data_IF_548964179669
#
_entry.id   IF_548964179669
#
_cell.length_a   1.000
_cell.length_b   1.000
_cell.length_c   1.000
_cell.angle_alpha   90.00
_cell.angle_beta   90.00
_cell.angle_gamma   90.00
#
_symmetry.space_group_name_H-M   'P 1'
#
loop_
_entity.id
_entity.type
_entity.pdbx_description
1 polymer ?
#
# COMPACT_ATOMS: atom_id res chain seq x y z
N UNK A 1 -5.65 26.54 -50.09
CA UNK A 1 -4.86 26.90 -48.59
C UNK A 1 -5.56 26.44 -47.49
N UNK A 2 -6.42 25.22 -47.31
CA UNK A 2 -7.40 24.84 -46.78
C UNK A 2 -6.79 23.44 -45.82
N UNK A 3 -6.15 22.97 -46.10
CA UNK A 3 -5.58 21.83 -45.92
C UNK A 3 -4.90 21.58 -44.16
N UNK A 4 -4.02 23.01 -44.21
CA UNK A 4 -3.05 22.59 -42.86
C UNK A 4 -3.50 23.29 -42.11
N UNK A 5 -4.79 23.74 -41.20
CA UNK A 5 -5.47 24.33 -40.13
C UNK A 5 -5.87 23.23 -39.28
N UNK A 6 -7.07 22.12 -40.21
CA UNK A 6 -7.68 20.72 -39.57
C UNK A 6 -6.82 20.15 -38.99
N UNK A 7 -5.48 19.73 -39.34
CA UNK A 7 -4.16 18.95 -38.67
C UNK A 7 -3.79 19.57 -37.01
N UNK A 8 -3.60 20.63 -36.94
CA UNK A 8 -3.33 21.15 -35.90
C UNK A 8 -4.60 21.09 -34.45
N UNK A 9 -5.92 21.03 -34.85
CA UNK A 9 -6.87 21.34 -34.14
C UNK A 9 -7.33 19.93 -33.40
N UNK A 10 -6.95 18.93 -34.09
CA UNK A 10 -7.15 17.72 -33.80
C UNK A 10 -5.68 16.89 -32.18
N UNK A 11 -4.73 17.60 -32.79
CA UNK A 11 -3.96 17.01 -31.67
C UNK A 11 -3.88 17.64 -30.28
N UNK A 12 -4.27 19.04 -30.61
CA UNK A 12 -4.90 19.81 -29.29
C UNK A 12 -5.97 19.28 -28.74
N UNK A 13 -6.75 18.90 -29.20
CA UNK A 13 -7.92 18.17 -28.05
C UNK A 13 -7.08 16.46 -27.43
N UNK A 14 -6.51 16.05 -28.42
CA UNK A 14 -5.89 14.64 -27.73
C UNK A 14 -5.45 15.06 -26.11
N UNK A 15 -4.06 15.84 -26.45
CA UNK A 15 -3.89 16.65 -25.40
C UNK A 15 -4.23 17.06 -24.00
N UNK A 16 -5.60 17.64 -24.45
CA UNK A 16 -6.37 18.24 -23.83
C UNK A 16 -6.62 17.12 -22.44
N UNK A 17 -7.64 16.19 -23.63
CA UNK A 17 -7.92 15.08 -22.80
C UNK A 17 -7.39 14.42 -21.69
N UNK A 18 -6.36 14.14 -22.09
CA UNK A 18 -5.13 13.70 -21.16
C UNK A 18 -4.65 14.49 -19.99
N UNK A 19 -4.68 15.99 -20.61
CA UNK A 19 -3.99 16.77 -18.94
C UNK A 19 -5.23 16.68 -18.46
N UNK A 20 -6.58 16.59 -18.89
CA UNK A 20 -8.32 16.66 -18.21
C UNK A 20 -8.19 15.56 -17.34
N UNK A 21 -7.70 14.36 -17.20
CA UNK A 21 -7.83 13.27 -17.29
C UNK A 21 -7.35 13.14 -15.92
N UNK A 22 -5.30 13.81 -16.06
CA UNK A 22 -4.44 13.97 -15.05
C UNK A 22 -4.90 14.61 -14.23
N UNK A 23 -5.59 16.29 -14.70
CA UNK A 23 -5.71 17.20 -13.52
C UNK A 23 -7.03 16.46 -12.61
N UNK A 24 -7.90 15.46 -13.03
CA UNK A 24 -8.88 14.86 -12.09
C UNK A 24 -8.66 13.45 -11.06
N UNK A 25 -7.14 13.38 -11.32
CA UNK A 25 -6.09 12.15 -10.63
C UNK A 25 -5.68 13.09 -9.33
N UNK A 26 -5.37 14.40 -9.64
CA UNK A 26 -4.56 15.01 -8.18
C UNK A 26 -5.32 15.87 -7.62
N UNK A 27 -6.77 15.57 -7.41
CA UNK A 27 -7.41 16.06 -6.05
C UNK A 27 -7.58 14.89 -5.45
N UNK A 28 -7.72 13.20 -6.02
CA UNK A 28 -8.11 12.01 -5.33
C UNK A 28 -6.72 12.02 -4.41
N UNK A 29 -5.79 12.38 -4.72
CA UNK A 29 -4.53 11.82 -3.87
C UNK A 29 -4.14 13.36 -2.87
N UNK A 30 -4.52 14.20 -3.20
CA UNK A 30 -4.18 15.31 -1.88
C UNK A 30 -5.70 14.67 -0.73
N UNK A 31 -7.38 14.41 -0.81
CA UNK A 31 -7.83 14.32 -0.22
C UNK A 31 -8.25 12.68 0.72
N UNK A 32 -6.84 11.81 0.23
CA UNK A 32 -6.87 10.87 1.10
C UNK A 32 -6.41 10.76 2.27
N UNK A 33 -5.80 12.13 2.74
CA UNK A 33 -5.24 11.47 4.13
C UNK A 33 -5.22 13.39 4.51
N UNK A 34 -6.25 13.42 5.27
CA UNK A 34 -6.02 14.44 6.48
C UNK A 34 -7.63 14.76 7.10
N UNK A 35 -8.75 14.32 6.59
CA UNK A 35 -10.16 14.51 7.13
C UNK A 35 -10.52 13.74 8.88
N UNK A 36 -10.26 12.37 8.95
CA UNK A 36 -10.33 11.64 10.13
C UNK A 36 -9.40 12.03 11.24
N UNK A 37 -8.53 12.68 11.23
CA UNK A 37 -7.69 13.22 12.49
C UNK A 37 -8.30 14.79 13.02
N UNK A 38 -9.82 15.02 12.20
CA UNK A 38 -10.13 16.17 13.37
C UNK A 38 -10.61 15.80 14.90
N UNK A 39 -9.94 15.97 15.67
CA UNK A 39 -10.79 16.01 17.39
C UNK A 39 -12.11 14.40 17.33
N UNK A 40 -10.90 13.27 17.93
CA UNK A 40 -11.12 12.50 18.60
C UNK A 40 -10.38 12.48 19.70
N UNK A 41 -10.54 12.67 21.13
CA UNK A 41 -9.57 12.68 22.14
C UNK A 41 -9.99 11.35 21.97
N UNK A 42 -8.97 10.91 21.72
CA UNK A 42 -8.75 9.35 22.23
C UNK A 42 -7.43 9.19 23.08
N UNK A 43 -7.23 8.42 24.00
CA UNK A 43 -6.39 7.72 25.24
C UNK A 43 -5.36 6.92 24.21
N UNK A 44 -4.34 7.21 24.79
CA UNK A 44 -3.43 6.16 23.98
C UNK A 44 -2.64 5.55 24.84
N UNK A 45 -2.13 4.47 25.56
CA UNK A 45 -1.73 3.42 26.09
C UNK A 45 -0.26 3.03 25.43
N UNK A 46 0.78 3.22 25.30
CA UNK A 46 1.88 3.05 24.80
C UNK A 46 2.55 1.63 25.61
N UNK A 47 3.91 0.58 24.87
CA UNK A 47 4.29 0.33 26.24
C UNK A 47 5.69 -0.26 25.34
N UNK A 48 7.02 0.04 26.06
CA UNK A 48 8.25 -0.84 25.21
C UNK A 48 8.31 -2.02 26.44
N UNK A 49 8.31 -3.56 26.34
CA UNK A 49 8.01 -3.85 24.51
C UNK A 49 6.39 -3.41 24.35
N UNK A 50 6.11 -3.91 23.02
CA UNK A 50 5.24 -3.52 22.43
C UNK A 50 3.86 -5.17 22.78
N UNK A 51 2.87 -4.85 22.59
CA UNK A 51 1.80 -6.23 22.91
C UNK A 51 1.31 -6.51 24.22
N UNK A 52 2.04 -5.84 25.12
CA UNK A 52 1.25 -5.59 26.83
C UNK A 52 0.29 -5.42 26.84
N UNK A 53 -0.53 -6.25 27.62
CA UNK A 53 -2.02 -6.28 27.80
C UNK A 53 -2.52 -5.85 28.35
N UNK A 54 -3.31 -4.85 28.58
CA UNK A 54 -3.54 -3.25 29.18
C UNK A 54 -5.36 -3.88 29.83
N UNK A 55 -5.36 -3.77 31.19
CA UNK A 55 -6.48 -3.84 32.35
C UNK A 55 -7.28 -2.56 32.92
N UNK A 56 -8.41 -2.34 32.69
CA UNK A 56 -8.77 -1.51 33.54
C UNK A 56 -10.13 -1.28 34.42
N UNK A 57 -10.04 -1.42 35.76
CA UNK A 57 -10.24 -1.36 36.47
C UNK A 57 -10.96 -3.38 36.60
N UNK A 58 -9.87 -4.17 36.56
CA UNK A 58 -9.25 -5.66 36.58
C UNK A 58 -10.08 -6.33 34.82
N UNK A 59 -10.56 -5.35 34.49
CA UNK A 59 -10.97 -5.97 32.79
C UNK A 59 -9.92 -5.64 31.94
N UNK A 60 -9.61 -7.03 31.06
CA UNK A 60 -8.98 -6.57 29.70
C UNK A 60 -9.13 -5.97 28.46
N UNK A 61 -9.20 -4.93 28.25
CA UNK A 61 -9.58 -3.88 27.28
C UNK A 61 -8.75 -3.84 26.14
N UNK A 62 -7.06 -4.41 26.36
CA UNK A 62 -6.65 -4.60 24.88
C UNK A 62 -5.29 -4.93 25.35
N UNK A 63 -4.36 -4.70 24.30
CA UNK A 63 -2.91 -4.34 24.18
C UNK A 63 -2.31 -3.59 23.59
N UNK A 64 -1.05 -3.12 23.77
CA UNK A 64 -0.47 -1.92 23.47
C UNK A 64 0.27 -1.67 22.17
N UNK A 65 0.13 -0.58 20.87
CA UNK A 65 -0.32 0.21 21.68
C UNK A 65 -1.70 0.32 21.73
N UNK A 66 -2.33 0.51 22.71
CA UNK A 66 -3.68 0.47 22.47
C UNK A 66 -4.33 2.05 22.54
N UNK A 67 -5.46 2.66 21.80
CA UNK A 67 -5.98 3.17 21.46
C UNK A 67 -7.58 3.44 22.21
N UNK A 68 -8.02 4.08 23.15
CA UNK A 68 -9.31 3.82 23.43
C UNK A 68 -10.06 5.25 23.97
N UNK A 69 -11.33 4.72 23.96
CA UNK A 69 -11.96 5.63 25.13
C UNK A 69 -12.50 5.77 25.82
N UNK A 70 -12.55 6.38 27.47
CA UNK A 70 -13.33 5.87 28.72
C UNK A 70 -14.72 4.93 28.35
N UNK A 71 -14.87 3.74 29.23
CA UNK A 71 -15.92 3.25 29.34
C UNK A 71 -17.34 4.46 29.58
N UNK A 72 -17.10 4.97 30.45
CA UNK A 72 -17.67 6.00 31.48
C UNK A 72 -17.08 6.89 32.44
N UNK A 73 -17.87 7.97 32.79
CA UNK A 73 -17.21 9.50 33.46
C UNK A 73 -16.71 9.15 34.63
N UNK A 74 -16.94 7.63 35.45
CA UNK A 74 -16.67 7.38 37.03
C UNK A 74 -14.74 7.07 37.01
N UNK A 75 -14.58 8.18 38.18
CA UNK A 75 -13.39 7.90 37.86
C UNK A 75 -12.93 8.15 39.64
N UNK A 76 -11.67 7.27 40.68
CA UNK A 76 -10.64 6.80 39.99
C UNK A 76 -10.99 5.69 39.11
N UNK A 77 -9.91 5.27 38.53
CA UNK A 77 -9.74 4.17 37.61
C UNK A 77 -8.41 3.39 37.88
N UNK A 78 -8.38 2.48 38.23
CA UNK A 78 -7.30 1.22 37.82
C UNK A 78 -6.68 0.93 36.93
N UNK A 79 -5.70 1.40 36.31
CA UNK A 79 -4.96 0.57 35.25
C UNK A 79 -3.98 -0.03 35.91
N UNK A 80 -4.34 -1.47 34.65
CA UNK A 80 -2.59 -2.36 35.23
C UNK A 80 -2.21 -2.85 33.72
N UNK A 81 -0.97 -2.99 33.62
CA UNK A 81 -0.29 -2.89 32.49
C UNK A 81 0.67 -4.36 32.40
N UNK A 82 0.40 -5.41 31.56
CA UNK A 82 1.10 -6.78 32.51
C UNK A 82 1.62 -7.11 31.02
N UNK A 83 2.83 -7.77 31.17
CA UNK A 83 3.24 -8.74 29.89
C UNK A 83 4.47 -9.52 30.42
N UNK A 84 4.21 -10.66 30.02
CA UNK A 84 5.07 -12.20 30.12
C UNK A 84 6.40 -12.08 30.47
N UNK A 85 6.96 -11.84 31.78
CA UNK A 85 8.11 -12.08 32.00
C UNK A 85 8.49 -10.81 32.50
N UNK A 86 8.07 -9.70 32.55
CA UNK A 86 7.93 -8.05 32.76
C UNK A 86 7.16 -8.07 34.04
N UNK A 87 7.49 -7.00 34.63
CA UNK A 87 6.92 -6.91 36.19
C UNK A 87 5.86 -5.74 35.75
N UNK A 88 4.61 -6.69 36.22
CA UNK A 88 3.27 -5.64 36.21
C UNK A 88 3.45 -3.75 36.87
N UNK A 89 3.55 -3.18 36.38
CA UNK A 89 2.88 -1.54 36.52
C UNK A 89 1.30 -1.38 36.39
N UNK A 90 1.19 -0.41 37.87
CA UNK A 90 -0.40 -0.12 38.36
C UNK A 90 -0.59 1.01 38.69
N UNK A 91 -1.23 1.65 37.75
CA UNK A 91 -1.31 3.06 38.52
C UNK A 91 -3.21 3.30 38.60
N UNK A 92 -3.05 4.21 39.17
CA UNK A 92 -4.61 5.03 39.36
C UNK A 92 -5.02 5.95 38.51
N UNK A 93 -5.58 6.22 38.00
CA UNK A 93 -6.35 7.42 36.75
C UNK A 93 -7.48 8.27 37.57
N UNK A 94 -6.73 9.24 38.04
CA UNK A 94 -7.90 10.23 38.65
C UNK A 94 -9.06 11.24 37.85
N UNK A 95 -8.53 11.31 36.55
CA UNK A 95 -9.68 12.39 36.10
C UNK A 95 -10.07 11.79 34.46
N UNK A 96 -10.79 12.10 34.39
CA UNK A 96 -11.35 12.12 32.45
C UNK A 96 -10.71 12.47 31.39
N UNK A 97 -9.03 13.08 31.95
CA UNK A 97 -8.82 14.19 30.59
C UNK A 97 -8.20 13.25 29.81
N UNK A 98 -7.62 13.85 28.60
CA UNK A 98 -6.77 12.91 27.41
C UNK A 98 -6.05 12.63 28.58
N UNK A 99 -5.72 11.15 28.00
CA UNK A 99 -4.44 10.17 28.82
C UNK A 99 -3.47 9.40 27.77
N UNK A 100 -2.53 10.02 27.74
CA UNK A 100 -1.50 9.75 26.44
C UNK A 100 -0.53 9.18 27.49
N UNK A 101 0.15 8.42 27.85
CA UNK A 101 1.10 7.26 28.62
C UNK A 101 1.85 6.63 27.78
N UNK A 102 3.11 6.53 27.87
CA UNK A 102 4.17 5.34 27.56
C UNK A 102 4.99 4.56 28.77
N UNK A 103 4.54 3.43 29.01
CA UNK A 103 5.28 2.70 29.84
C UNK A 103 6.60 1.57 29.03
N UNK A 104 7.96 1.33 29.97
CA UNK A 104 8.87 1.00 29.97
C UNK A 104 8.80 0.35 30.97
N UNK A 105 8.56 -0.64 30.50
CA UNK A 105 8.11 -2.26 31.67
C UNK A 105 9.58 -2.49 31.50
N UNK A 106 9.73 -2.91 33.14
CA UNK A 106 11.15 -3.84 33.54
C UNK A 106 10.69 -5.20 33.47
N UNK A 107 12.04 -6.07 33.03
CA UNK A 107 12.37 -7.34 33.78
C UNK A 107 11.63 -7.92 34.60
N UNK A 108 10.87 -9.26 34.76
CA UNK A 108 11.22 -9.83 36.26
C UNK A 108 11.92 -10.80 36.49
N UNK A 109 12.61 -10.86 36.09
CA UNK A 109 14.05 -11.83 35.86
C UNK A 109 14.92 -12.09 34.50
N UNK A 110 16.05 -12.72 35.14
CA UNK A 110 16.87 -12.89 34.16
C UNK A 110 16.92 -13.90 32.78
N UNK A 111 15.78 -14.49 32.75
CA UNK A 111 15.52 -15.10 32.08
C UNK A 111 14.25 -14.61 31.18
N UNK A 112 14.80 -13.27 29.98
CA UNK A 112 13.81 -12.93 29.29
C UNK A 112 13.94 -14.09 28.01
N UNK A 113 13.24 -14.68 27.37
CA UNK A 113 13.29 -14.96 25.88
C UNK A 113 13.39 -13.84 25.13
N UNK A 114 14.95 -13.01 25.50
CA UNK A 114 14.63 -11.98 24.33
C UNK A 114 15.10 -12.44 22.63
N UNK A 115 14.24 -12.77 22.16
CA UNK A 115 14.30 -13.08 20.64
C UNK A 115 14.63 -11.48 20.27
N UNK A 116 16.02 -11.14 20.27
CA UNK A 116 16.38 -9.94 19.47
C UNK A 116 15.62 -10.12 18.59
N UNK A 117 15.34 -8.56 17.65
CA UNK A 117 14.90 -7.92 16.48
C UNK A 117 16.62 -8.54 15.37
N UNK A 118 16.18 -9.63 14.96
CA UNK A 118 17.90 -9.93 14.64
C UNK A 118 18.20 -8.84 13.13
N UNK A 119 18.63 -7.53 13.02
CA UNK A 119 18.54 -6.70 12.09
C UNK A 119 18.98 -7.17 10.97
N UNK A 120 20.25 -8.38 11.12
CA UNK A 120 20.73 -8.68 9.79
C UNK A 120 20.08 -9.94 9.04
N UNK A 121 19.64 -9.95 8.22
CA UNK A 121 18.68 -10.64 7.25
C UNK A 121 19.72 -11.64 6.90
N UNK A 122 20.90 -11.70 6.42
CA UNK A 122 21.73 -12.01 5.69
C UNK A 122 22.37 -13.56 6.69
N UNK A 123 22.71 -13.11 8.03
CA UNK A 123 23.52 -14.25 8.57
C UNK A 123 22.74 -15.07 9.07
N UNK A 124 21.53 -15.10 9.94
CA UNK A 124 20.49 -16.35 10.46
C UNK A 124 18.66 -16.41 10.23
N UNK A 125 18.72 -16.23 9.42
CA UNK A 125 17.29 -16.27 8.30
C UNK A 125 17.19 -17.35 7.74
N UNK A 126 16.61 -18.46 7.56
CA UNK A 126 16.43 -20.09 7.23
C UNK A 126 16.33 -20.22 6.35
N UNK A 127 15.69 -18.93 5.53
CA UNK A 127 15.90 -18.73 3.83
C UNK A 127 16.21 -17.32 3.31
N UNK A 128 17.11 -17.85 2.27
CA UNK A 128 17.74 -16.40 1.64
C UNK A 128 16.52 -16.10 0.68
N UNK A 129 16.26 -15.02 0.75
CA UNK A 129 15.61 -14.21 -0.35
C UNK A 129 16.18 -14.65 -1.73
N UNK A 130 15.13 -14.93 -2.48
CA UNK A 130 15.33 -15.51 -4.02
C UNK A 130 15.79 -14.09 -4.32
N UNK A 131 16.21 -13.21 -4.98
CA UNK A 131 16.35 -11.72 -5.23
C UNK A 131 16.35 -12.25 -7.23
N UNK A 132 16.76 -12.97 -7.37
CA UNK A 132 17.25 -13.31 -8.69
C UNK A 132 15.87 -13.31 -9.46
N UNK A 133 14.94 -14.35 -9.27
CA UNK A 133 13.37 -14.21 -9.66
C UNK A 133 13.09 -13.13 -9.24
N UNK A 134 13.06 -12.44 -8.13
CA UNK A 134 11.89 -10.90 -8.05
C UNK A 134 12.82 -10.10 -9.17
N UNK A 135 13.84 -9.82 -9.67
CA UNK A 135 14.56 -9.00 -10.03
C UNK A 135 13.75 -9.48 -11.61
N UNK A 136 14.28 -10.98 -11.83
CA UNK A 136 13.60 -11.46 -13.31
C UNK A 136 11.94 -11.01 -13.47
N UNK A 137 11.15 -11.10 -12.68
CA UNK A 137 9.59 -10.87 -12.65
C UNK A 137 9.32 -9.76 -12.52
N UNK A 138 10.01 -8.59 -11.62
CA UNK A 138 10.01 -7.33 -12.07
C UNK A 138 9.84 -6.65 -13.35
N UNK A 139 11.27 -7.56 -14.02
CA UNK A 139 11.37 -6.82 -15.28
C UNK A 139 10.27 -6.88 -16.24
N UNK A 140 9.96 -8.22 -16.40
CA UNK A 140 8.86 -8.96 -17.11
C UNK A 140 7.73 -8.24 -16.91
N UNK A 141 7.04 -7.81 -15.30
CA UNK A 141 6.23 -7.30 -15.68
C UNK A 141 6.23 -5.32 -15.99
N UNK A 142 7.37 -4.70 -15.61
CA UNK A 142 7.36 -3.67 -16.41
C UNK A 142 7.47 -3.78 -18.06
N UNK A 143 8.32 -4.45 -18.47
CA UNK A 143 8.42 -4.83 -20.04
C UNK A 143 7.05 -5.00 -20.19
N UNK A 144 6.61 -6.19 -20.65
CA UNK A 144 5.25 -6.40 -21.26
C UNK A 144 4.45 -5.07 -20.63
N UNK A 145 4.20 -4.59 -19.42
CA UNK A 145 3.20 -3.50 -19.42
C UNK A 145 3.05 -2.13 -20.52
N UNK A 146 4.41 -2.16 -20.75
CA UNK A 146 5.31 -1.29 -21.79
C UNK A 146 4.97 -1.54 -23.34
N UNK A 147 4.93 -2.56 -23.47
CA UNK A 147 5.16 -3.56 -24.94
C UNK A 147 3.42 -3.41 -25.24
N UNK A 148 2.61 -4.16 -24.20
CA UNK A 148 0.86 -4.05 -24.25
C UNK A 148 0.67 -3.14 -24.60
N UNK A 149 1.03 -1.92 -23.81
CA UNK A 149 0.23 -0.39 -24.31
C UNK A 149 1.08 0.18 -25.54
N UNK A 150 2.06 0.06 -26.06
CA UNK A 150 2.64 0.93 -27.25
C UNK A 150 1.84 -0.17 -28.09
N UNK A 151 1.75 -1.71 -28.49
CA UNK A 151 0.94 -2.67 -29.40
C UNK A 151 -0.05 -1.98 -29.48
N UNK A 152 -0.87 -1.73 -28.80
CA UNK A 152 -2.44 -1.20 -28.24
C UNK A 152 -2.78 0.06 -28.44
N UNK A 153 -1.29 0.88 -28.59
CA UNK A 153 -1.99 2.23 -28.77
C UNK A 153 -1.63 2.32 -30.52
N UNK A 154 -1.12 1.26 -30.82
CA UNK A 154 -0.91 1.39 -32.28
C UNK A 154 -2.02 0.45 -33.31
N UNK A 155 -2.41 -0.81 -32.41
CA UNK A 155 -3.45 -0.77 -33.18
C UNK A 155 -4.85 -0.17 -33.19
N UNK A 156 -4.96 0.64 -32.16
CA UNK A 156 -5.77 1.74 -32.18
C UNK A 156 -5.75 2.82 -32.96
N UNK A 157 -4.66 3.29 -33.65
CA UNK A 157 -4.42 4.34 -34.51
C UNK A 157 -4.82 3.59 -35.94
N UNK A 158 -4.24 2.19 -36.38
CA UNK A 158 -4.55 1.10 -37.59
C UNK A 158 -5.83 1.23 -38.00
N UNK A 159 -6.58 1.10 -36.37
CA UNK A 159 -8.33 1.35 -36.51
C UNK A 159 -8.72 2.42 -37.28
N UNK A 160 -8.50 3.22 -36.40
CA UNK A 160 -9.04 4.46 -36.98
C UNK A 160 -8.28 4.77 -37.94
N UNK A 161 -7.20 4.87 -38.62
CA UNK A 161 -7.04 5.12 -40.24
C UNK A 161 -8.17 3.68 -40.91
N UNK A 162 -8.36 2.81 -41.00
CA UNK A 162 -9.49 1.73 -41.47
C UNK A 162 -10.54 2.73 -41.76
N UNK A 163 -11.34 3.38 -40.55
CA UNK A 163 -12.36 3.91 -40.28
C UNK A 163 -13.07 4.95 -41.09
N UNK A 164 -11.56 5.49 -41.32
CA UNK A 164 -11.09 6.71 -42.39
C UNK A 164 -11.30 6.72 -43.47
N UNK A 165 -9.98 5.84 -43.76
CA UNK A 165 -9.41 5.73 -45.57
C UNK A 165 -10.34 4.36 -46.12
N UNK A 166 -10.50 3.51 -45.30
CA UNK A 166 -11.07 2.07 -45.45
C UNK A 166 -9.89 1.43 -46.68
N UNK A 167 -8.73 1.30 -45.92
CA UNK A 167 -7.33 0.70 -46.72
C UNK A 167 -7.43 -0.47 -45.71
N UNK A 168 -7.65 -2.26 -46.62
CA UNK A 168 -7.64 -3.30 -45.58
C UNK A 168 -6.18 -3.62 -45.11
N UNK A 169 -5.10 -2.79 -45.58
CA UNK A 169 -4.03 -2.71 -45.37
C UNK A 169 -3.59 -2.76 -43.67
N UNK A 170 -4.56 -1.70 -43.20
CA UNK A 170 -4.13 -1.27 -42.05
C UNK A 170 -5.12 -2.40 -41.00
N UNK A 171 -6.14 -2.76 -41.53
CA UNK A 171 -6.63 -4.13 -40.99
C UNK A 171 -5.82 -4.87 -40.11
N UNK A 172 -4.99 -5.36 -41.36
CA UNK A 172 -3.90 -6.58 -41.25
C UNK A 172 -3.07 -6.22 -40.09
N UNK A 173 -2.21 -5.06 -40.30
CA UNK A 173 -1.60 -3.99 -39.01
C UNK A 173 -1.99 -3.95 -38.21
N UNK A 174 -3.57 -3.98 -37.89
CA UNK A 174 -4.12 -4.12 -36.92
C UNK A 174 -4.13 -5.07 -35.81
N UNK A 175 -4.42 -6.24 -36.45
CA UNK A 175 -4.61 -7.45 -36.45
C UNK A 175 -3.40 -8.22 -35.87
N UNK A 176 -2.18 -7.80 -36.41
CA UNK A 176 -0.98 -8.18 -35.58
C UNK A 176 -0.27 -7.32 -34.59
N UNK A 177 -0.36 -6.24 -34.36
CA UNK A 177 -0.28 -5.24 -33.45
C UNK A 177 -1.01 -5.75 -32.19
N UNK A 178 -2.44 -5.93 -32.55
CA UNK A 178 -3.33 -6.76 -31.51
C UNK A 178 -3.24 -7.88 -30.70
N UNK A 179 -2.57 -9.04 -32.33
CA UNK A 179 -1.96 -10.20 -31.34
C UNK A 179 -0.82 -9.96 -30.53
N UNK A 180 0.44 -9.17 -30.99
CA UNK A 180 1.08 -8.90 -29.86
C UNK A 180 1.04 -8.17 -28.74
N UNK A 181 -0.15 -7.18 -28.77
CA UNK A 181 -0.34 -6.62 -27.54
C UNK A 181 -0.85 -7.38 -26.55
N UNK A 182 -2.06 -8.24 -27.05
CA UNK A 182 -2.67 -9.57 -25.82
C UNK A 182 -1.87 -10.51 -25.51
N UNK A 183 -0.35 -11.08 -26.22
CA UNK A 183 0.71 -11.82 -25.69
C UNK A 183 1.08 -11.09 -24.65
N UNK A 184 1.60 -9.95 -25.01
CA UNK A 184 1.95 -9.30 -23.76
C UNK A 184 1.04 -8.89 -22.57
N UNK A 185 -0.10 -8.85 -22.38
CA UNK A 185 -1.30 -8.88 -21.73
C UNK A 185 -1.04 -10.07 -20.33
N UNK A 186 -0.67 -11.44 -21.61
CA UNK A 186 -0.43 -12.39 -20.49
C UNK A 186 0.45 -12.46 -20.07
N UNK A 187 1.39 -12.41 -20.89
CA UNK A 187 3.00 -12.05 -20.33
C UNK A 187 2.89 -11.46 -19.08
N UNK A 188 2.28 -10.12 -18.86
CA UNK A 188 2.37 -8.99 -17.94
C UNK A 188 1.27 -9.79 -17.04
N UNK A 189 0.29 -10.21 -17.04
CA UNK A 189 -0.30 -11.34 -15.94
C UNK A 189 0.83 -12.31 -15.08
N UNK A 190 1.25 -13.08 -16.31
CA UNK A 190 1.98 -14.25 -15.53
C UNK A 190 3.26 -13.88 -14.66
N UNK A 191 3.72 -12.25 -15.28
CA UNK A 191 5.24 -11.47 -14.34
C UNK A 191 4.64 -11.23 -13.14
N UNK A 192 3.64 -10.75 -13.25
CA UNK A 192 3.06 -10.13 -12.03
C UNK A 192 2.24 -11.05 -10.77
N UNK A 193 1.88 -12.17 -11.14
CA UNK A 193 1.72 -13.05 -10.13
C UNK A 193 2.76 -14.14 -9.74
N UNK A 194 4.35 -14.44 -10.60
CA UNK A 194 5.07 -14.69 -10.57
C UNK A 194 6.15 -13.98 -9.43
N UNK A 195 6.23 -12.62 -9.50
CA UNK A 195 6.42 -11.06 -8.67
C UNK A 195 5.57 -11.11 -7.02
N UNK A 196 4.57 -11.26 -7.19
CA UNK A 196 3.66 -11.46 -5.79
C UNK A 196 3.76 -12.44 -4.93
N UNK A 197 4.28 -13.97 -6.14
CA UNK A 197 4.36 -15.11 -4.96
C UNK A 197 5.99 -14.74 -4.59
N UNK A 198 7.17 -14.24 -5.19
CA UNK A 198 8.85 -14.07 -4.56
C UNK A 198 8.64 -13.55 -4.05
N UNK A 199 7.33 -12.39 -3.72
CA UNK A 199 8.00 -11.02 -2.75
C UNK A 199 7.14 -11.40 -1.37
N UNK A 200 5.81 -11.96 -1.43
CA UNK A 200 5.09 -12.52 -0.62
C UNK A 200 5.45 -13.65 0.35
N UNK A 201 4.81 -14.85 -0.64
CA UNK A 201 4.57 -16.21 -0.40
C UNK A 201 5.74 -16.96 -0.32
N UNK A 202 6.88 -16.70 -1.07
CA UNK A 202 7.87 -17.49 -0.85
C UNK A 202 8.96 -16.63 0.05
#
# INVERSE_FOLDING_TARGET
MKCCIVLQAGMLKRNFKILVFALFLSPAILHAQEIDSALINYNLIDSYPQNAAVYVNDELTGNTPLYFMWSDSTFPKTLRIKYKGYIEESETVNSSGIFSKKYILKPSGRNLLINPVKADKNTHFETKRKVFPIVLSSLVTAGSGIAAFYFKSEASKNQKNFDIYGDPAELDKKKDNNLIGNISIVALQLGFGALMYFLFLD
#
